data_IF_809316735798
#
_entry.id   IF_809316735798
#
_cell.length_a   1.000
_cell.length_b   1.000
_cell.length_c   1.000
_cell.angle_alpha   90.00
_cell.angle_beta   90.00
_cell.angle_gamma   90.00
#
_symmetry.space_group_name_H-M   'P 1'
#
loop_
_entity.id
_entity.type
_entity.pdbx_description
1 polymer ?
#
# COMPACT_ATOMS: atom_id res chain seq x y z
N UNK A 1 -33.91 -19.99 52.12
CA UNK A 1 -34.25 -19.64 51.19
C UNK A 1 -34.39 -18.08 50.59
N UNK A 2 -33.51 -17.16 50.64
CA UNK A 2 -33.58 -15.68 50.41
C UNK A 2 -32.50 -15.15 49.55
N UNK A 3 -32.40 -14.89 48.72
CA UNK A 3 -31.41 -14.06 47.72
C UNK A 3 -30.78 -13.02 48.00
N UNK A 4 -29.93 -13.08 48.29
CA UNK A 4 -28.67 -11.37 48.52
C UNK A 4 -28.34 -11.34 47.04
N UNK A 5 -29.06 -10.39 46.74
CA UNK A 5 -28.61 -9.21 45.08
C UNK A 5 -27.26 -8.71 45.37
N UNK A 6 -26.18 -9.16 44.92
CA UNK A 6 -24.54 -8.11 44.84
C UNK A 6 -25.01 -6.64 44.39
N UNK A 7 -24.39 -5.75 45.02
CA UNK A 7 -24.56 -4.55 44.28
C UNK A 7 -23.65 -4.33 43.29
N UNK A 8 -23.64 -3.57 41.87
CA UNK A 8 -23.40 -3.21 40.77
C UNK A 8 -22.21 -2.46 40.95
N UNK A 9 -20.88 -3.05 40.02
CA UNK A 9 -19.72 -2.78 40.27
C UNK A 9 -19.23 -1.12 40.03
N UNK A 10 -18.53 -0.27 41.29
CA UNK A 10 -18.10 0.61 41.30
C UNK A 10 -17.34 1.25 40.10
N UNK A 11 -17.88 2.65 39.75
CA UNK A 11 -16.89 3.25 38.80
C UNK A 11 -15.62 3.62 38.67
N UNK A 12 -15.00 2.59 37.87
CA UNK A 12 -13.97 2.63 37.71
C UNK A 12 -13.40 4.16 37.14
N UNK A 13 -12.13 4.31 38.59
CA UNK A 13 -11.34 6.16 38.58
C UNK A 13 -10.67 6.05 37.48
N UNK A 14 -11.03 6.99 36.17
CA UNK A 14 -10.28 7.57 35.63
C UNK A 14 -8.82 8.15 36.04
N UNK A 15 -7.79 7.23 35.54
CA UNK A 15 -6.18 8.11 35.78
C UNK A 15 -6.24 9.04 34.65
N UNK A 16 -6.26 10.23 34.92
CA UNK A 16 -6.10 11.16 34.84
C UNK A 16 -4.33 11.45 34.36
N UNK A 17 -4.08 10.50 32.90
CA UNK A 17 -2.40 11.05 32.38
C UNK A 17 -3.52 12.39 31.77
N UNK A 18 -2.21 13.04 32.49
CA UNK A 18 -1.80 14.43 31.15
C UNK A 18 -1.94 14.02 29.62
N UNK A 19 -2.26 13.71 28.85
CA UNK A 19 -1.96 14.26 27.54
C UNK A 19 -1.76 15.34 26.99
N UNK A 20 -1.25 15.87 27.26
CA UNK A 20 -0.27 17.26 26.52
C UNK A 20 -0.73 16.96 24.94
N UNK A 21 -1.70 17.53 24.69
CA UNK A 21 -2.15 17.90 23.11
C UNK A 21 -1.43 18.71 22.53
N UNK A 22 -0.19 18.26 22.64
CA UNK A 22 0.84 19.26 21.57
C UNK A 22 0.24 19.26 20.30
N UNK A 23 -0.50 20.31 20.26
CA UNK A 23 -0.49 21.57 18.99
C UNK A 23 0.23 21.88 17.84
N UNK A 24 1.40 20.91 17.70
CA UNK A 24 2.39 21.21 17.10
C UNK A 24 2.29 20.89 15.49
N UNK A 25 1.92 22.16 14.48
CA UNK A 25 1.81 22.30 13.72
C UNK A 25 2.94 22.80 12.43
N UNK A 26 4.14 21.99 13.57
CA UNK A 26 5.58 22.64 12.82
C UNK A 26 5.87 20.49 12.52
N UNK A 27 6.25 20.54 11.13
CA UNK A 27 6.92 19.46 10.35
C UNK A 27 7.71 18.67 11.22
N UNK A 28 7.19 17.68 11.41
CA UNK A 28 8.13 16.49 12.03
C UNK A 28 9.07 15.81 10.91
N UNK A 29 10.29 16.66 11.03
CA UNK A 29 11.07 16.28 9.62
C UNK A 29 12.10 14.51 10.13
N UNK A 30 11.87 13.88 11.58
CA UNK A 30 12.17 12.60 11.88
C UNK A 30 11.04 11.76 11.48
N UNK A 31 9.39 12.16 11.66
CA UNK A 31 8.74 11.07 11.23
C UNK A 31 8.33 10.79 9.66
N UNK A 32 8.14 9.99 9.07
CA UNK A 32 8.00 9.47 7.70
C UNK A 32 7.02 8.42 7.98
N UNK A 33 5.70 9.14 7.60
CA UNK A 33 3.92 8.17 7.24
C UNK A 33 3.78 8.16 6.15
N UNK A 34 3.46 6.65 5.78
CA UNK A 34 3.50 6.06 4.82
C UNK A 34 1.62 5.65 4.45
N UNK A 35 0.86 6.14 3.60
CA UNK A 35 -0.41 5.55 3.36
C UNK A 35 -0.09 4.78 2.27
N UNK A 36 -1.02 3.66 2.19
CA UNK A 36 -1.11 3.16 0.63
C UNK A 36 -2.60 2.44 0.49
N UNK A 37 -2.86 2.55 -0.69
CA UNK A 37 -4.62 2.22 -1.30
C UNK A 37 -4.67 1.93 -2.56
N UNK A 38 -4.93 0.46 -2.94
CA UNK A 38 -5.60 0.17 -4.21
C UNK A 38 -6.73 0.78 -4.61
N UNK A 39 -6.85 2.32 -5.30
CA UNK A 39 -8.21 2.82 -5.64
C UNK A 39 -8.46 2.27 -6.57
N UNK A 40 -8.44 1.18 -7.24
CA UNK A 40 -8.86 0.32 -8.43
C UNK A 40 -9.80 1.27 -9.25
N UNK A 41 -9.38 2.63 -9.63
CA UNK A 41 -9.53 3.20 -10.81
C UNK A 41 -9.10 4.78 -10.23
N UNK A 42 -8.76 5.71 -10.82
CA UNK A 42 -8.83 6.86 -10.01
C UNK A 42 -10.08 7.88 -10.39
N UNK A 43 -10.76 7.61 -11.85
CA UNK A 43 -11.55 8.49 -12.10
C UNK A 43 -12.40 9.49 -10.87
N UNK A 44 -13.19 8.32 -9.73
CA UNK A 44 -13.93 8.58 -9.06
C UNK A 44 -13.35 10.01 -8.22
N UNK A 45 -11.76 10.17 -7.89
CA UNK A 45 -11.27 11.48 -7.74
C UNK A 45 -10.88 12.68 -8.20
N UNK A 46 -11.08 12.61 -9.73
CA UNK A 46 -10.47 13.26 -10.20
C UNK A 46 -11.71 14.56 -11.10
N UNK A 47 -12.45 12.99 -11.77
CA UNK A 47 -13.70 13.36 -12.78
C UNK A 47 -14.42 14.76 -11.76
N UNK A 48 -14.95 15.59 -12.28
CA UNK A 48 -16.52 16.78 -12.27
C UNK A 48 -17.64 15.85 -12.52
N UNK A 49 -18.59 15.24 -11.38
CA UNK A 49 -19.69 14.47 -11.50
C UNK A 49 -20.50 15.18 -12.54
N UNK A 50 -21.01 14.54 -13.33
CA UNK A 50 -22.12 15.07 -14.64
C UNK A 50 -22.96 16.07 -13.97
N UNK A 51 -23.58 15.80 -12.98
CA UNK A 51 -24.56 16.33 -12.51
C UNK A 51 -24.09 17.51 -12.35
N UNK A 52 -23.02 17.99 -11.65
CA UNK A 52 -22.58 19.73 -11.69
C UNK A 52 -23.17 20.23 -12.92
N UNK A 53 -23.71 19.94 -14.00
CA UNK A 53 -23.76 20.77 -15.18
C UNK A 53 -25.29 21.04 -15.36
N UNK A 54 -26.32 20.08 -14.28
CA UNK A 54 -27.42 20.11 -14.65
C UNK A 54 -28.09 20.63 -13.58
N UNK A 55 -27.30 21.21 -12.40
CA UNK A 55 -27.18 21.96 -11.58
C UNK A 55 -27.81 23.41 -11.70
N UNK A 56 -27.74 24.00 -12.44
CA UNK A 56 -28.29 25.51 -13.51
C UNK A 56 -29.42 25.24 -13.14
N UNK A 57 -30.85 25.31 -12.10
CA UNK A 57 -32.23 25.98 -12.10
C UNK A 57 -32.81 24.68 -11.52
N UNK A 58 -32.61 23.79 -10.40
CA UNK A 58 -33.13 23.04 -9.51
C UNK A 58 -32.93 23.47 -8.31
N UNK A 59 -34.25 24.08 -7.60
CA UNK A 59 -35.18 24.07 -6.27
C UNK A 59 -34.48 23.10 -5.62
N UNK A 60 -33.47 23.24 -4.00
CA UNK A 60 -32.83 22.39 -3.29
C UNK A 60 -34.11 21.55 -2.57
N UNK A 61 -34.68 20.69 -2.48
CA UNK A 61 -35.22 19.83 -1.49
C UNK A 61 -34.29 18.61 -0.61
N UNK A 62 -34.50 19.55 0.60
CA UNK A 62 -33.27 19.24 1.41
C UNK A 62 -33.80 17.32 1.73
N UNK A 63 -33.17 16.69 1.06
CA UNK A 63 -32.91 15.38 1.71
C UNK A 63 -32.38 14.01 0.64
N UNK A 64 -31.40 14.61 0.58
CA UNK A 64 -30.61 13.70 0.09
C UNK A 64 -29.23 13.03 0.77
N UNK A 65 -28.76 12.14 1.41
CA UNK A 65 -27.17 11.87 2.30
C UNK A 65 -27.06 12.61 1.28
N UNK A 66 -25.86 13.86 1.45
CA UNK A 66 -24.86 13.77 0.58
C UNK A 66 -23.60 13.41 0.44
N UNK A 67 -23.65 12.15 -0.04
CA UNK A 67 -22.49 11.04 -0.13
C UNK A 67 -21.29 11.83 -0.56
N UNK A 68 -20.26 12.15 0.28
CA UNK A 68 -19.00 13.04 0.98
C UNK A 68 -18.61 12.38 -0.68
N UNK A 69 -18.40 13.49 -1.38
CA UNK A 69 -17.90 13.34 -2.74
C UNK A 69 -16.20 12.55 -2.30
N UNK A 70 -15.49 11.71 -3.39
CA UNK A 70 -14.36 11.21 -2.71
C UNK A 70 -12.95 12.28 -3.56
N UNK A 71 -11.87 12.11 -2.79
CA UNK A 71 -11.07 13.74 -3.02
C UNK A 71 -9.97 12.81 -2.23
N UNK A 72 -8.86 13.15 -2.64
CA UNK A 72 -7.20 13.02 -2.40
C UNK A 72 -6.96 14.05 -1.69
N UNK A 73 -7.11 15.77 -1.49
CA UNK A 73 -6.97 16.49 -1.05
C UNK A 73 -7.74 16.19 0.88
N UNK A 74 -8.88 15.70 0.41
CA UNK A 74 -9.58 15.60 1.80
C UNK A 74 -8.87 14.59 2.45
N UNK A 75 -8.89 13.66 1.58
CA UNK A 75 -7.94 12.55 2.30
C UNK A 75 -6.86 12.83 3.13
N UNK A 76 -5.87 13.65 2.64
CA UNK A 76 -4.63 13.84 2.36
C UNK A 76 -4.90 14.95 3.81
N UNK A 77 -5.69 15.79 3.66
CA UNK A 77 -6.52 16.58 5.13
C UNK A 77 -6.68 15.70 6.44
N UNK A 78 -7.53 14.92 6.10
CA UNK A 78 -8.06 14.33 7.19
C UNK A 78 -7.33 13.61 7.63
N UNK A 79 -5.84 12.94 7.56
CA UNK A 79 -4.70 11.81 7.86
C UNK A 79 -3.63 12.96 8.07
N UNK A 80 -4.02 13.83 8.54
CA UNK A 80 -2.97 14.89 8.80
C UNK A 80 -1.49 15.21 7.80
N UNK A 81 -1.90 15.09 6.79
CA UNK A 81 -1.08 15.37 5.74
C UNK A 81 0.13 14.20 5.98
N UNK A 82 0.28 12.81 5.18
CA UNK A 82 0.96 12.27 5.04
C UNK A 82 2.12 12.56 4.82
N UNK A 83 3.35 11.69 5.01
CA UNK A 83 4.56 12.10 4.08
C UNK A 83 4.89 11.91 2.17
N UNK A 84 4.01 10.40 2.48
CA UNK A 84 3.59 10.11 1.25
C UNK A 84 2.66 9.18 1.63
N UNK A 85 1.76 9.07 0.29
CA UNK A 85 0.30 8.64 -0.40
C UNK A 85 0.44 7.63 -1.42
N UNK A 86 0.62 6.45 -1.43
CA UNK A 86 0.65 5.02 -2.36
C UNK A 86 -0.85 5.15 -2.89
N UNK A 87 -1.21 4.93 -4.35
CA UNK A 87 -2.12 5.16 -5.44
C UNK A 87 -1.62 3.43 -6.08
N UNK A 88 -2.37 2.63 -6.08
CA UNK A 88 -2.33 1.40 -7.32
C UNK A 88 -3.77 1.43 -7.89
N UNK A 89 -3.41 0.62 -9.11
CA UNK A 89 -4.45 0.65 -9.81
C UNK A 89 -5.22 1.57 -10.22
N UNK A 90 -4.17 3.01 -10.68
CA UNK A 90 -4.85 4.11 -11.18
C UNK A 90 -5.61 4.42 -12.53
N UNK A 91 -5.42 3.10 -13.50
CA UNK A 91 -6.00 2.63 -14.37
C UNK A 91 -6.00 3.67 -15.20
N UNK A 92 -4.89 4.56 -15.25
CA UNK A 92 -4.93 6.07 -16.51
C UNK A 92 -4.12 5.37 -17.48
N UNK A 93 -4.85 5.78 -18.96
CA UNK A 93 -4.41 5.29 -20.19
C UNK A 93 -3.30 5.89 -20.21
N UNK A 94 -1.72 5.93 -20.76
CA UNK A 94 -0.66 6.86 -20.37
C UNK A 94 -0.73 7.63 -21.17
N UNK A 95 -1.35 7.98 -22.58
CA UNK A 95 -1.43 8.95 -23.41
C UNK A 95 -2.72 9.97 -22.25
N UNK A 96 -3.16 9.52 -21.66
CA UNK A 96 -4.44 10.72 -21.15
C UNK A 96 -3.93 11.64 -20.09
N UNK A 97 -3.09 12.74 -20.52
CA UNK A 97 -2.19 13.51 -20.19
C UNK A 97 -3.32 14.45 -19.44
N UNK A 98 -4.40 15.05 -19.84
CA UNK A 98 -5.65 15.51 -19.13
C UNK A 98 -6.44 14.30 -17.31
N UNK A 99 -5.81 13.65 -17.38
CA UNK A 99 -6.24 12.66 -15.79
C UNK A 99 -4.84 12.56 -15.22
N UNK A 100 -3.93 12.72 -16.00
CA UNK A 100 -2.75 13.29 -14.98
C UNK A 100 -2.42 14.21 -14.95
N UNK A 101 -2.68 15.26 -15.15
CA UNK A 101 -2.96 16.44 -14.70
C UNK A 101 -4.03 16.63 -13.46
N UNK A 102 -5.49 16.08 -13.77
CA UNK A 102 -6.37 16.07 -13.00
C UNK A 102 -5.68 15.41 -11.84
N UNK A 103 -5.04 14.56 -11.36
CA UNK A 103 -4.45 14.04 -10.37
C UNK A 103 -3.59 14.71 -9.45
N UNK A 104 -2.42 15.78 -10.33
CA UNK A 104 -1.63 16.33 -9.89
C UNK A 104 -2.26 17.71 -9.56
N UNK A 105 -3.48 18.28 -10.27
CA UNK A 105 -3.94 19.11 -9.28
C UNK A 105 -4.87 18.71 -8.45
N UNK A 106 -5.57 17.81 -8.01
CA UNK A 106 -6.08 17.13 -6.72
C UNK A 106 -5.31 17.27 -5.85
N UNK A 107 -3.72 16.64 -6.09
CA UNK A 107 -3.10 17.20 -4.38
C UNK A 107 -2.57 18.46 -3.94
N UNK A 108 -2.46 19.32 -5.03
CA UNK A 108 -2.53 20.31 -4.78
C UNK A 108 -2.58 21.31 -3.84
N UNK A 109 -1.96 22.32 -2.97
CA UNK A 109 -2.57 23.24 -2.61
C UNK A 109 -3.54 24.57 -2.96
N UNK A 110 -4.45 24.32 -2.26
CA UNK A 110 -5.87 24.99 -2.67
C UNK A 110 -5.44 26.23 -2.14
N UNK A 111 -6.51 28.01 -2.60
CA UNK A 111 -5.70 28.95 -2.15
C UNK A 111 -6.80 29.06 -1.33
N UNK A 112 -7.77 28.36 -0.45
CA UNK A 112 -8.78 28.68 0.24
C UNK A 112 -8.62 27.72 1.78
N UNK A 113 -7.13 27.26 1.60
CA UNK A 113 -6.13 26.17 2.72
C UNK A 113 -5.25 27.51 3.31
N UNK A 114 -4.85 27.42 4.45
CA UNK A 114 -4.00 27.39 5.14
C UNK A 114 -2.46 27.82 4.79
N UNK A 115 -2.04 28.68 5.30
CA UNK A 115 -0.29 28.88 4.61
C UNK A 115 0.54 27.80 5.00
N UNK A 116 -0.20 26.93 5.80
CA UNK A 116 1.63 25.91 6.62
C UNK A 116 0.68 24.53 5.99
N UNK A 117 -0.13 24.67 5.08
CA UNK A 117 -0.87 23.04 4.39
C UNK A 117 0.16 22.91 3.15
N UNK A 118 0.33 22.03 3.46
CA UNK A 118 1.91 20.77 2.76
C UNK A 118 1.01 20.60 1.50
N UNK A 119 2.22 21.17 -0.40
CA UNK A 119 1.69 20.78 -0.72
C UNK A 119 2.13 19.16 -1.13
N UNK A 120 1.89 18.94 -2.48
CA UNK A 120 2.37 17.55 -3.24
C UNK A 120 2.69 17.42 -4.40
N UNK A 121 3.22 16.23 -4.97
CA UNK A 121 4.13 15.90 -6.06
C UNK A 121 3.14 14.63 -6.61
N UNK A 122 2.83 14.56 -7.57
CA UNK A 122 1.67 13.03 -8.04
C UNK A 122 2.99 12.55 -8.83
N UNK A 123 3.54 11.55 -8.52
CA UNK A 123 4.51 10.43 -9.12
C UNK A 123 4.02 9.59 -10.08
N UNK A 124 4.19 8.92 -11.61
CA UNK A 124 3.65 8.54 -12.00
C UNK A 124 3.92 6.60 -12.57
N UNK A 125 3.99 5.86 -12.37
CA UNK A 125 4.25 4.71 -13.54
C UNK A 125 3.15 3.68 -14.08
N UNK A 126 2.98 3.95 -15.53
CA UNK A 126 1.90 3.75 -16.38
C UNK A 126 2.25 2.41 -17.52
N UNK A 127 1.62 1.69 -17.43
CA UNK A 127 1.50 0.10 -18.25
C UNK A 127 1.78 0.92 -19.78
N UNK A 128 3.51 -0.14 -20.14
CA UNK A 128 3.75 0.15 -21.63
C UNK A 128 3.95 -0.81 -22.71
N UNK A 129 3.34 -2.10 -21.87
CA UNK A 129 2.96 -3.25 -22.40
C UNK A 129 2.46 -3.84 -23.39
N UNK A 130 2.65 -3.65 -25.03
CA UNK A 130 1.71 -3.68 -25.75
C UNK A 130 0.77 -5.01 -25.89
N UNK A 131 1.23 -6.11 -25.07
CA UNK A 131 0.40 -7.55 -25.17
C UNK A 131 -0.39 -7.67 -23.62
N UNK A 132 0.46 -7.31 -22.77
CA UNK A 132 -0.44 -7.96 -21.11
C UNK A 132 -1.13 -6.50 -20.60
N UNK A 133 -1.28 -5.27 -21.15
CA UNK A 133 -1.63 -4.51 -20.45
C UNK A 133 -3.05 -3.93 -21.19
N UNK A 134 -3.56 -4.69 -21.79
CA UNK A 134 -4.37 -4.73 -22.79
C UNK A 134 -5.76 -4.30 -22.31
N UNK A 135 -6.19 -3.62 -21.23
CA UNK A 135 -7.65 -3.20 -20.71
C UNK A 135 -8.35 -2.50 -21.68
N UNK A 136 -9.79 -2.01 -20.87
CA UNK A 136 -10.30 -1.37 -22.32
C UNK A 136 -9.92 0.11 -22.10
N UNK A 137 -9.47 0.28 -23.37
CA UNK A 137 -8.90 2.06 -23.43
C UNK A 137 -7.51 2.26 -22.99
N UNK A 138 -7.06 1.01 -22.55
CA UNK A 138 -5.55 0.52 -21.95
C UNK A 138 -5.55 1.34 -21.03
N UNK A 139 -6.55 1.35 -19.91
CA UNK A 139 -6.88 1.69 -18.58
C UNK A 139 -7.19 0.47 -17.75
N UNK A 140 -5.46 0.44 -17.52
CA UNK A 140 -5.42 -1.28 -16.40
C UNK A 140 -4.00 -0.70 -15.87
N UNK A 141 -3.68 -1.14 -14.66
CA UNK A 141 -3.16 -1.45 -13.89
C UNK A 141 -2.57 0.02 -13.12
N UNK A 142 -1.18 0.24 -13.26
CA UNK A 142 -0.55 1.70 -13.06
C UNK A 142 -0.29 2.41 -11.35
N UNK A 143 0.48 2.55 -10.90
CA UNK A 143 0.57 3.12 -9.91
C UNK A 143 1.17 4.44 -9.66
N UNK A 144 0.46 5.43 -8.71
CA UNK A 144 0.72 6.80 -8.72
C UNK A 144 1.54 6.86 -6.83
N UNK A 145 2.55 7.33 -6.98
CA UNK A 145 3.27 8.03 -5.57
C UNK A 145 2.87 9.36 -5.30
N UNK A 146 1.94 10.00 -4.90
CA UNK A 146 1.66 11.22 -3.87
C UNK A 146 2.83 11.65 -2.86
N UNK A 147 3.45 12.42 -3.20
CA UNK A 147 5.09 12.78 -2.02
C UNK A 147 4.54 14.31 -1.80
N UNK A 148 4.90 14.89 -0.37
CA UNK A 148 4.92 15.72 -0.05
C UNK A 148 6.12 16.55 -0.15
N UNK A 149 6.11 17.82 -0.42
CA UNK A 149 7.12 18.34 -1.49
C UNK A 149 8.13 18.83 -0.72
N UNK A 150 8.00 19.15 0.59
CA UNK A 150 8.62 19.64 1.52
C UNK A 150 9.78 18.39 1.54
N UNK A 151 9.22 17.17 1.72
CA UNK A 151 10.07 15.98 1.79
C UNK A 151 10.65 15.37 0.41
N UNK A 152 9.79 15.83 -0.58
CA UNK A 152 10.51 16.01 -2.08
C UNK A 152 11.90 16.49 -2.03
N UNK A 153 12.01 17.59 -2.20
CA UNK A 153 12.63 19.03 -1.57
C UNK A 153 14.15 18.20 -0.76
N UNK A 154 13.59 17.81 0.31
CA UNK A 154 14.95 17.64 1.23
C UNK A 154 15.35 15.63 1.63
N UNK A 155 14.57 15.30 0.93
CA UNK A 155 15.28 13.64 1.03
C UNK A 155 15.14 13.41 -0.40
N UNK A 156 14.31 13.21 -1.57
CA UNK A 156 13.97 12.34 -2.43
C UNK A 156 15.55 12.80 -3.38
N UNK A 157 16.15 11.52 -3.74
CA UNK A 157 17.37 12.05 -4.92
C UNK A 157 16.88 11.91 -6.03
N UNK A 158 15.75 10.43 -6.36
CA UNK A 158 15.57 10.14 -7.79
C UNK A 158 14.39 9.44 -7.51
N UNK A 159 13.25 9.74 -8.58
CA UNK A 159 12.17 8.75 -8.97
C UNK A 159 11.82 7.93 -10.00
N UNK A 160 11.78 6.73 -9.18
CA UNK A 160 11.98 5.58 -11.31
C UNK A 160 11.14 4.52 -11.00
N UNK A 161 10.62 3.97 -12.62
CA UNK A 161 10.27 2.72 -12.93
C UNK A 161 11.28 1.75 -12.45
N UNK A 162 11.45 -0.09 -12.87
CA UNK A 162 11.97 -1.35 -12.91
C UNK A 162 12.00 -1.08 -14.19
N UNK A 163 12.86 -1.52 -14.84
CA UNK A 163 13.48 -2.01 -16.21
C UNK A 163 12.66 -3.20 -16.68
N UNK A 164 12.34 -4.48 -15.71
CA UNK A 164 11.85 -5.59 -15.93
C UNK A 164 10.30 -5.57 -15.55
N UNK A 165 9.94 -4.48 -15.26
CA UNK A 165 8.32 -4.50 -15.19
C UNK A 165 7.40 -3.57 -16.46
N UNK A 166 7.38 -3.66 -17.54
CA UNK A 166 6.82 -2.85 -18.32
C UNK A 166 4.96 -2.91 -18.14
N UNK A 167 4.56 -3.55 -16.89
CA UNK A 167 2.29 -3.27 -16.45
C UNK A 167 2.39 -2.31 -15.52
N UNK A 168 3.67 -1.07 -15.38
CA UNK A 168 2.95 -0.16 -14.76
C UNK A 168 3.01 -0.28 -13.28
N UNK A 169 3.55 -1.49 -12.19
CA UNK A 169 3.01 -1.63 -11.73
C UNK A 169 4.13 -1.57 -10.13
N UNK A 170 5.19 -1.08 -10.40
CA UNK A 170 6.48 -0.76 -9.79
C UNK A 170 7.31 0.67 -9.98
N UNK A 171 7.24 1.23 -8.61
CA UNK A 171 7.57 2.71 -8.73
C UNK A 171 8.43 2.78 -7.57
N UNK A 172 9.95 3.66 -7.40
CA UNK A 172 10.46 3.48 -6.57
C UNK A 172 11.22 4.57 -6.09
N UNK A 173 10.55 5.04 -5.07
CA UNK A 173 11.07 6.91 -4.36
C UNK A 173 12.48 6.50 -3.69
N UNK A 174 13.69 6.51 -4.17
CA UNK A 174 15.12 6.52 -3.44
C UNK A 174 14.96 7.83 -2.67
N UNK A 175 15.54 7.96 -1.66
CA UNK A 175 15.99 9.21 -0.63
C UNK A 175 17.90 9.46 -0.76
N UNK A 176 17.83 9.86 -0.32
CA UNK A 176 19.15 10.60 0.81
C UNK A 176 19.39 10.38 1.94
N UNK A 177 20.54 9.98 2.78
CA UNK A 177 19.97 10.21 4.03
C UNK A 177 20.65 11.08 4.97
N UNK A 178 19.44 11.82 5.67
CA UNK A 178 19.56 13.05 6.37
C UNK A 178 18.86 13.30 7.35
N UNK A 179 19.50 13.49 8.62
CA UNK A 179 19.68 13.94 10.10
C UNK A 179 19.46 12.47 10.88
N UNK A 180 18.32 11.63 11.09
CA UNK A 180 17.94 10.66 11.79
C UNK A 180 17.78 9.59 10.87
N UNK A 181 17.76 9.84 9.64
CA UNK A 181 16.76 9.40 8.95
C UNK A 181 17.93 8.46 7.71
N UNK A 182 18.22 7.26 7.67
CA UNK A 182 18.35 6.57 7.01
C UNK A 182 18.45 6.70 5.40
N UNK A 183 19.34 6.40 4.57
CA UNK A 183 18.85 6.20 2.74
C UNK A 183 17.73 5.18 3.26
N UNK A 184 16.99 5.64 2.41
CA UNK A 184 15.58 5.05 2.07
C UNK A 184 15.29 4.57 0.82
N UNK A 185 14.91 3.61 0.50
CA UNK A 185 14.13 2.95 -0.95
C UNK A 185 12.57 2.94 -0.65
N UNK A 186 11.57 3.87 -0.91
CA UNK A 186 10.49 3.39 -0.53
C UNK A 186 9.35 2.62 -2.33
N UNK A 187 9.18 1.46 -2.05
CA UNK A 187 8.34 0.93 -2.97
C UNK A 187 7.05 1.08 -3.21
N UNK A 188 6.53 1.06 -4.30
CA UNK A 188 4.93 1.58 -3.99
C UNK A 188 4.70 0.49 -5.20
N UNK A 189 3.73 -0.42 -5.02
CA UNK A 189 3.81 -1.79 -5.77
C UNK A 189 2.31 -1.80 -5.87
N UNK A 190 2.04 -2.34 -7.15
CA UNK A 190 0.75 -3.44 -7.62
C UNK A 190 1.09 -4.71 -7.94
N UNK A 191 1.40 -5.99 -7.37
CA UNK A 191 1.76 -7.29 -7.51
C UNK A 191 0.80 -7.80 -8.60
N UNK A 192 1.16 -8.57 -9.53
CA UNK A 192 0.26 -9.68 -9.74
C UNK A 192 -0.64 -10.17 -9.14
N UNK A 193 -2.02 -10.18 -9.53
CA UNK A 193 -3.18 -11.01 -8.89
C UNK A 193 -2.91 -12.45 -9.38
N UNK A 194 -2.35 -13.04 -10.04
CA UNK A 194 -2.34 -14.05 -10.62
C UNK A 194 -3.35 -15.05 -10.99
N UNK A 195 -3.43 -15.60 -12.11
CA UNK A 195 -4.71 -16.48 -13.06
C UNK A 195 -4.15 -17.06 -14.50
N UNK A 196 -5.19 -18.11 -14.77
CA UNK A 196 -4.69 -18.96 -16.05
C UNK A 196 -4.56 -18.45 -17.26
N UNK A 197 -4.62 -16.84 -17.51
CA UNK A 197 -4.63 -16.41 -18.88
C UNK A 197 -2.82 -16.62 -19.28
N UNK A 198 -2.95 -16.65 -20.36
CA UNK A 198 -1.51 -16.47 -20.66
C UNK A 198 -0.75 -15.38 -20.46
N UNK A 199 0.72 -14.93 -20.06
CA UNK A 199 1.43 -14.03 -19.75
C UNK A 199 2.19 -14.04 -21.11
N UNK A 200 2.45 -13.28 -22.32
CA UNK A 200 2.73 -12.68 -23.53
C UNK A 200 4.17 -12.40 -23.05
N UNK A 201 5.57 -12.45 -23.66
CA UNK A 201 6.34 -12.10 -23.94
C UNK A 201 6.27 -10.40 -24.62
N UNK A 202 6.77 -9.86 -23.90
CA UNK A 202 6.45 -8.18 -23.91
C UNK A 202 6.92 -7.61 -25.70
N UNK A 203 7.67 -8.24 -26.19
CA UNK A 203 8.73 -7.76 -27.44
C UNK A 203 7.92 -8.75 -28.87
N UNK A 204 7.59 -10.18 -28.18
CA UNK A 204 7.43 -10.93 -29.42
C UNK A 204 5.35 -11.02 -29.59
N UNK A 205 5.17 -10.86 -28.22
CA UNK A 205 3.61 -11.20 -27.88
C UNK A 205 3.30 -12.45 -28.21
N UNK A 206 4.25 -13.94 -27.73
CA UNK A 206 4.23 -14.59 -28.02
C UNK A 206 3.69 -15.26 -26.34
N UNK A 207 2.65 -16.29 -26.14
CA UNK A 207 2.18 -16.94 -25.15
C UNK A 207 3.66 -17.76 -24.22
N UNK A 208 4.38 -16.83 -23.40
CA UNK A 208 5.59 -17.77 -22.33
C UNK A 208 5.27 -18.06 -21.13
N UNK A 209 3.80 -18.47 -20.78
CA UNK A 209 2.99 -18.58 -19.25
C UNK A 209 2.00 -18.21 -18.92
N UNK A 210 1.60 -18.18 -17.95
CA UNK A 210 0.30 -17.61 -17.26
C UNK A 210 0.90 -16.62 -16.22
N UNK A 211 -0.40 -16.04 -15.94
CA UNK A 211 -0.58 -14.70 -14.48
C UNK A 211 0.40 -15.54 -13.19
N UNK A 212 -0.28 -17.18 -13.26
CA UNK A 212 0.60 -17.44 -12.03
C UNK A 212 1.84 -17.60 -12.41
N UNK A 213 2.62 -17.73 -13.19
CA UNK A 213 4.11 -17.75 -13.73
C UNK A 213 4.39 -16.63 -13.46
N UNK A 214 4.24 -15.19 -14.19
CA UNK A 214 4.32 -14.06 -14.25
C UNK A 214 4.50 -13.44 -12.57
N UNK A 215 3.64 -13.83 -11.65
CA UNK A 215 4.00 -13.42 -10.40
C UNK A 215 5.15 -13.94 -9.69
N UNK A 216 5.08 -15.29 -9.42
CA UNK A 216 6.21 -15.84 -9.20
C UNK A 216 7.53 -15.32 -9.82
N UNK A 217 7.36 -15.39 -10.53
CA UNK A 217 9.07 -13.88 -11.75
C UNK A 217 8.90 -12.68 -10.61
N UNK A 218 7.51 -12.29 -10.75
CA UNK A 218 7.57 -10.68 -9.79
C UNK A 218 8.41 -10.84 -8.55
N UNK A 219 7.39 -11.75 -7.97
CA UNK A 219 8.46 -11.68 -6.21
C UNK A 219 10.17 -12.03 -6.65
N UNK A 220 10.50 -12.79 -8.04
CA UNK A 220 11.59 -13.35 -7.49
C UNK A 220 12.53 -11.75 -8.36
N UNK A 221 11.99 -11.00 -9.22
CA UNK A 221 12.50 -10.18 -10.24
C UNK A 221 12.65 -8.80 -8.28
N UNK A 222 11.19 -8.88 -7.63
CA UNK A 222 11.35 -7.70 -6.76
C UNK A 222 12.50 -7.83 -5.35
N UNK A 223 12.36 -9.40 -5.12
CA UNK A 223 13.59 -9.49 -4.33
C UNK A 223 14.83 -8.97 -4.44
N UNK A 224 14.79 -9.55 -5.95
CA UNK A 224 16.29 -9.01 -5.89
C UNK A 224 16.94 -7.63 -6.12
N UNK A 225 15.49 -7.20 -6.62
CA UNK A 225 15.79 -5.52 -6.52
C UNK A 225 15.85 -4.75 -5.09
N UNK A 226 15.02 -5.23 -4.11
CA UNK A 226 15.42 -5.10 -3.00
C UNK A 226 16.61 -5.04 -2.54
N UNK A 227 16.78 -6.64 -2.64
CA UNK A 227 18.52 -6.59 -2.29
C UNK A 227 19.59 -5.59 -3.20
N UNK A 228 19.33 -5.39 -4.48
CA UNK A 228 20.37 -4.87 -4.70
C UNK A 228 20.37 -2.84 -4.29
N UNK A 229 19.54 -2.59 -3.72
CA UNK A 229 19.13 -1.41 -2.45
C UNK A 229 19.50 -1.74 -1.81
N UNK A 230 19.35 -2.57 -1.12
CA UNK A 230 19.60 -2.70 0.40
C UNK A 230 21.54 -2.91 0.73
N UNK A 231 22.12 -3.52 -0.71
CA UNK A 231 23.37 -3.50 -0.97
C UNK A 231 23.85 -2.45 -1.47
N UNK A 232 23.15 -1.37 -1.83
CA UNK A 232 23.65 -0.08 -2.03
C UNK A 232 23.33 1.04 -0.76
N UNK A 233 22.98 0.34 0.27
CA UNK A 233 23.04 1.19 1.42
C UNK A 233 21.55 1.60 2.01
N UNK A 234 20.75 1.38 0.75
CA UNK A 234 19.26 1.61 1.94
C UNK A 234 18.65 0.87 2.19
N UNK A 235 17.97 1.00 3.15
CA UNK A 235 16.67 0.69 4.12
C UNK A 235 15.46 0.83 2.94
N UNK A 236 14.61 -0.72 2.65
CA UNK A 236 14.04 -0.88 2.10
C UNK A 236 12.62 -0.64 2.66
N UNK A 237 11.65 -0.05 1.82
CA UNK A 237 10.06 0.31 2.28
C UNK A 237 9.11 -0.31 1.64
N UNK A 238 8.48 -1.58 1.44
CA UNK A 238 7.62 -1.91 0.13
C UNK A 238 6.45 -1.91 0.45
N UNK A 239 5.61 -0.88 0.16
CA UNK A 239 4.32 -0.70 0.30
C UNK A 239 2.87 -0.92 -0.93
N UNK A 240 1.83 -1.56 -0.40
CA UNK A 240 0.60 -1.50 -2.07
C UNK A 240 0.35 -3.15 -1.63
N UNK A 241 -0.53 -2.98 -2.54
CA UNK A 241 -1.22 -4.57 -3.13
C UNK A 241 -0.55 -5.39 -3.39
N UNK A 242 -0.27 -6.36 -2.66
CA UNK A 242 1.07 -7.37 -2.77
C UNK A 242 0.25 -8.72 -3.91
N UNK A 243 -1.14 -8.78 -3.16
CA UNK A 243 -2.05 -9.92 -3.67
C UNK A 243 -1.47 -11.02 -2.88
N UNK A 244 -1.30 -10.90 -1.65
CA UNK A 244 -0.93 -12.05 -0.88
C UNK A 244 -1.76 -11.88 0.28
N UNK A 245 -2.16 -13.05 0.53
CA UNK A 245 -2.99 -13.05 2.21
C UNK A 245 -1.88 -14.21 2.80
N UNK A 246 -1.33 -13.68 3.76
CA UNK A 246 -0.21 -14.62 4.59
C UNK A 246 -0.41 -15.36 4.96
N UNK A 247 -1.25 -15.25 6.21
CA UNK A 247 -1.88 -16.42 7.19
C UNK A 247 -3.53 -16.67 7.24
N UNK A 248 -3.80 -17.62 7.99
CA UNK A 248 -5.49 -18.12 8.08
C UNK A 248 -6.11 -16.80 8.26
N UNK A 249 -5.41 -15.88 9.96
CA UNK A 249 -5.98 -14.60 10.05
C UNK A 249 -6.23 -13.49 9.31
N UNK A 250 -5.49 -13.28 7.88
CA UNK A 250 -5.78 -12.72 7.18
C UNK A 250 -6.80 -12.80 5.98
N UNK A 251 -7.29 -13.70 6.48
CA UNK A 251 -8.48 -13.60 5.49
C UNK A 251 -9.89 -13.33 6.29
N UNK A 252 -11.09 -13.66 5.54
CA UNK A 252 -12.53 -14.36 6.49
C UNK A 252 -13.60 -14.65 5.23
N UNK A 253 -14.38 -15.65 5.13
CA UNK A 253 -14.26 -16.49 6.44
C UNK A 253 -13.01 -17.33 6.54
N UNK A 254 -12.71 -17.47 5.64
CA UNK A 254 -11.42 -18.34 5.61
C UNK A 254 -10.14 -17.77 4.65
N UNK A 255 -9.15 -18.05 4.64
CA UNK A 255 -7.99 -17.65 3.70
C UNK A 255 -7.98 -18.59 2.20
N UNK A 256 -8.13 -17.94 1.36
CA UNK A 256 -7.92 -18.35 -0.21
C UNK A 256 -6.88 -19.19 -0.24
N UNK A 257 -7.83 -20.95 -0.93
CA UNK A 257 -6.17 -21.69 -0.84
C UNK A 257 -6.61 -22.40 -1.65
N UNK A 258 -7.96 -22.04 -2.92
CA UNK A 258 -8.30 -22.18 -4.41
C UNK A 258 -7.87 -21.27 -4.98
N UNK A 259 -7.90 -21.04 -6.56
CA UNK A 259 -6.77 -22.30 -6.80
C UNK A 259 -5.41 -22.75 -6.22
N UNK A 260 -4.97 -23.73 -6.19
CA UNK A 260 -3.76 -24.48 -5.40
C UNK A 260 -2.58 -23.23 -5.66
N UNK A 261 -2.41 -22.49 -6.99
CA UNK A 261 -1.74 -21.44 -7.13
C UNK A 261 -1.69 -20.27 -5.79
N UNK A 262 -2.28 -20.14 -5.28
CA UNK A 262 -2.92 -19.03 -4.04
C UNK A 262 -1.60 -19.65 -3.47
N UNK A 263 -1.85 -20.88 -2.99
CA UNK A 263 -1.15 -21.35 -2.11
C UNK A 263 0.66 -21.48 -2.29
N UNK A 264 1.00 -21.56 -3.56
CA UNK A 264 2.19 -21.67 -4.03
C UNK A 264 2.53 -20.25 -3.75
N UNK A 265 1.96 -18.94 -4.85
CA UNK A 265 2.15 -18.03 -4.35
C UNK A 265 2.36 -17.25 -3.21
N UNK A 266 1.72 -17.91 -2.23
CA UNK A 266 2.04 -17.17 -0.51
C UNK A 266 3.41 -17.91 -0.36
N UNK A 267 3.79 -19.12 -0.26
CA UNK A 267 4.52 -20.21 -0.15
C UNK A 267 5.80 -19.17 -0.89
N UNK A 268 5.96 -18.89 -1.85
CA UNK A 268 6.97 -18.33 -2.60
C UNK A 268 7.40 -17.11 -2.14
N UNK A 269 6.36 -16.48 -1.75
CA UNK A 269 6.41 -14.79 -1.01
C UNK A 269 7.04 -14.60 0.86
N UNK A 270 6.37 -15.75 1.24
CA UNK A 270 6.94 -16.47 2.72
C UNK A 270 8.49 -16.42 2.40
N UNK A 271 9.09 -17.61 1.68
CA UNK A 271 10.29 -17.92 1.50
C UNK A 271 11.09 -16.76 1.27
N UNK A 272 10.89 -15.54 0.11
CA UNK A 272 11.75 -14.17 -0.05
C UNK A 272 11.61 -13.46 0.49
N UNK A 273 11.11 -12.81 1.53
CA UNK A 273 10.30 -11.78 2.13
C UNK A 273 10.55 -11.57 3.53
N UNK A 274 10.04 -13.09 3.86
CA UNK A 274 9.50 -12.88 5.33
C UNK A 274 10.29 -14.03 6.21
N UNK A 275 9.98 -15.29 5.94
CA UNK A 275 11.00 -16.61 6.93
C UNK A 275 12.43 -16.35 6.65
N UNK A 276 12.63 -16.65 8.06
CA UNK A 276 13.97 -16.54 8.28
C UNK A 276 15.04 -18.14 7.28
N UNK A 277 16.15 -18.31 7.76
CA UNK A 277 16.42 -18.79 6.65
C UNK A 277 16.64 -20.16 7.17
N UNK A 278 16.37 -20.63 8.43
CA UNK A 278 15.86 -21.65 9.07
C UNK A 278 14.74 -22.31 9.00
N UNK A 279 13.54 -21.85 8.71
CA UNK A 279 12.48 -22.49 7.96
C UNK A 279 12.38 -23.06 7.03
N UNK A 280 13.30 -22.13 5.87
CA UNK A 280 13.26 -22.78 4.69
C UNK A 280 13.76 -24.26 4.25
N UNK A 281 14.73 -24.63 5.21
CA UNK A 281 15.26 -25.74 4.68
C UNK A 281 13.99 -26.79 5.35
N UNK A 282 13.34 -26.36 6.18
CA UNK A 282 11.80 -27.85 6.44
C UNK A 282 11.43 -27.64 5.17
N UNK A 283 10.95 -26.67 4.33
CA UNK A 283 9.94 -26.80 3.63
C UNK A 283 10.51 -27.52 1.92
N UNK A 284 12.13 -26.76 1.93
CA UNK A 284 12.59 -27.41 0.68
C UNK A 284 12.68 -28.79 0.41
N UNK A 285 12.80 -29.41 1.67
CA UNK A 285 12.67 -31.21 1.70
C UNK A 285 11.04 -31.77 1.33
N UNK A 286 9.94 -31.10 1.10
CA UNK A 286 8.72 -31.51 1.14
C UNK A 286 8.41 -30.91 -0.47
N UNK A 287 8.93 -30.38 -1.20
CA UNK A 287 8.66 -29.28 -2.44
C UNK A 287 9.73 -29.49 -3.42
N UNK A 288 10.85 -30.56 -3.23
CA UNK A 288 11.81 -30.19 -4.01
C UNK A 288 11.33 -31.16 -5.29
N UNK A 289 10.52 -31.40 -5.93
CA UNK A 289 9.97 -32.35 -6.99
C UNK A 289 9.13 -31.83 -7.83
N UNK A 290 8.79 -30.25 -7.65
CA UNK A 290 7.93 -30.10 -9.09
C UNK A 290 8.23 -28.49 -9.82
N UNK A 291 9.97 -27.91 -9.78
CA UNK A 291 10.14 -26.67 -9.87
C UNK A 291 11.39 -26.42 -10.52
N UNK A 292 12.04 -26.74 -11.30
CA UNK A 292 13.27 -26.37 -11.98
C UNK A 292 14.09 -25.00 -11.96
N UNK A 293 13.62 -24.39 -11.15
CA UNK A 293 14.42 -23.02 -11.01
C UNK A 293 14.85 -23.10 -9.54
N UNK A 294 16.48 -23.41 -9.85
CA UNK A 294 17.25 -23.09 -8.63
C UNK A 294 17.56 -21.31 -8.65
N UNK A 295 16.50 -20.94 -7.36
CA UNK A 295 17.15 -19.58 -7.30
C UNK A 295 17.45 -19.84 -5.83
N UNK A 296 18.56 -19.56 -5.21
CA UNK A 296 18.83 -19.59 -4.11
C UNK A 296 19.54 -18.88 -3.40
N UNK A 297 18.76 -17.71 -3.50
CA UNK A 297 18.48 -16.04 -2.92
C UNK A 297 17.81 -16.13 -1.43
N UNK A 298 18.88 -16.21 -0.31
CA UNK A 298 17.88 -16.30 0.84
C UNK A 298 16.72 -15.06 1.00
N UNK A 299 16.17 -15.60 2.04
CA UNK A 299 14.84 -14.59 2.40
C UNK A 299 15.40 -12.88 2.78
N UNK A 300 14.62 -11.93 2.51
CA UNK A 300 15.22 -10.51 2.96
C UNK A 300 14.64 -10.75 4.66
N UNK A 301 14.05 -11.03 5.46
CA UNK A 301 14.02 -11.25 6.67
C UNK A 301 12.71 -9.47 6.79
N UNK A 302 12.06 -9.41 5.98
CA UNK A 302 10.99 -8.14 6.02
C UNK A 302 10.61 -8.47 7.21
N UNK A 303 10.12 -7.04 7.77
CA UNK A 303 8.98 -7.07 8.66
C UNK A 303 7.83 -6.47 7.93
N UNK A 304 6.85 -7.76 8.33
CA UNK A 304 5.24 -6.79 8.09
C UNK A 304 4.68 -5.82 9.18
N UNK A 305 4.90 -4.64 8.95
CA UNK A 305 4.75 -3.63 9.89
C UNK A 305 3.42 -3.99 10.46
N UNK A 306 2.03 -4.55 10.37
CA UNK A 306 1.35 -4.00 11.10
C UNK A 306 1.24 -5.68 11.85
N UNK A 307 1.50 -6.58 10.90
CA UNK A 307 2.19 -8.22 11.99
C UNK A 307 2.27 -7.81 13.01
N UNK A 308 3.46 -6.86 12.93
CA UNK A 308 4.57 -6.58 13.86
C UNK A 308 4.38 -5.97 15.09
N UNK A 309 3.63 -5.35 14.99
CA UNK A 309 2.74 -4.32 16.09
C UNK A 309 1.40 -5.04 16.92
N UNK A 310 0.58 -5.69 15.69
CA UNK A 310 -0.58 -6.41 16.00
C UNK A 310 -0.86 -7.65 15.56
N UNK A 311 -0.13 -8.92 16.15
CA UNK A 311 0.14 -10.27 16.01
C UNK A 311 -0.86 -11.08 15.90
N UNK A 312 -1.74 -11.09 16.63
CA UNK A 312 -3.16 -11.84 16.82
C UNK A 312 -4.12 -10.62 16.40
N UNK A 313 -4.55 -9.52 15.99
CA UNK A 313 -5.50 -8.64 15.12
C UNK A 313 -5.73 -9.08 13.98
N UNK A 314 -7.03 -8.95 14.06
CA UNK A 314 -8.21 -9.69 12.84
C UNK A 314 -8.34 -7.96 11.93
N UNK A 315 -7.98 -7.94 11.00
CA UNK A 315 -7.74 -7.04 10.20
C UNK A 315 -7.81 -6.89 8.44
N UNK A 316 -8.01 -6.40 7.84
CA UNK A 316 -8.42 -6.87 6.35
C UNK A 316 -8.67 -5.04 5.40
N UNK A 317 -7.62 -5.76 4.46
CA UNK A 317 -7.38 -4.57 3.30
C UNK A 317 -8.66 -4.62 2.06
N UNK A 318 -9.00 -5.90 1.53
CA UNK A 318 -9.38 -6.16 0.17
C UNK A 318 -11.36 -6.40 1.02
N UNK A 319 -11.93 -5.95 0.17
CA UNK A 319 -13.49 -5.77 0.64
C UNK A 319 -14.17 -6.47 -0.80
N UNK A 320 -14.99 -6.93 -1.63
CA UNK A 320 -15.38 -7.61 -2.46
C UNK A 320 -16.40 -6.53 -2.41
N UNK A 321 -16.99 -5.99 -3.51
CA UNK A 321 -18.41 -4.63 -3.86
C UNK A 321 -19.62 -5.67 -4.10
N UNK A 322 -19.29 -6.82 -4.49
CA UNK A 322 -20.69 -8.23 -4.47
C UNK A 322 -20.96 -8.85 -3.45
N UNK A 323 -20.82 -8.09 -2.07
CA UNK A 323 -21.11 -8.89 -1.27
C UNK A 323 -21.17 -7.99 0.28
N UNK A 324 -21.74 -8.02 1.36
CA UNK A 324 -22.24 -7.04 2.41
C UNK A 324 -20.22 -6.67 3.16
N UNK A 325 -20.22 -5.51 3.47
CA UNK A 325 -18.39 -4.79 3.70
C UNK A 325 -18.76 -5.77 5.11
N UNK A 326 -17.79 -6.64 4.92
CA UNK A 326 -17.25 -7.43 6.42
C UNK A 326 -17.46 -9.17 6.42
N UNK A 327 -17.98 -9.27 5.45
CA UNK A 327 -19.21 -10.70 5.46
C UNK A 327 -17.39 -11.70 4.68
N UNK A 328 -16.78 -10.99 3.59
CA UNK A 328 -15.42 -12.06 2.84
C UNK A 328 -14.52 -10.60 2.46
N UNK A 329 -13.63 -11.05 3.20
CA UNK A 329 -12.58 -10.24 3.35
C UNK A 329 -10.97 -10.84 3.24
N UNK A 330 -10.13 -10.13 2.59
CA UNK A 330 -9.01 -10.54 2.44
C UNK A 330 -7.76 -9.52 3.11
N UNK A 331 -6.31 -9.45 3.72
CA UNK A 331 -5.12 -8.49 3.80
C UNK A 331 -4.10 -8.94 2.88
N UNK A 332 -4.57 -8.39 1.95
CA UNK A 332 -3.55 -8.55 0.75
C UNK A 332 -2.45 -6.95 0.47
N UNK A 333 -2.85 -6.52 0.48
CA UNK A 333 -2.45 -5.26 0.55
C UNK A 333 -1.22 -4.89 1.70
N UNK A 334 0.05 -4.72 1.97
CA UNK A 334 1.26 -4.93 3.01
C UNK A 334 2.10 -3.80 2.56
N UNK A 335 2.54 -3.16 3.87
CA UNK A 335 3.45 -2.29 4.56
C UNK A 335 4.56 -3.48 4.74
N UNK A 336 5.78 -3.85 4.30
CA UNK A 336 7.01 -4.85 4.92
C UNK A 336 7.93 -3.37 4.56
N UNK A 337 8.68 -3.49 5.74
CA UNK A 337 10.29 -2.92 5.88
C UNK A 337 11.32 -3.74 6.59
N UNK A 338 12.71 -3.49 5.76
CA UNK A 338 14.16 -4.00 6.28
C UNK A 338 13.84 -4.32 7.73
N UNK A 339 14.62 -4.86 7.96
CA UNK A 339 14.65 -5.12 9.55
C UNK A 339 15.41 -4.22 10.46
N UNK A 340 16.20 -3.32 9.68
CA UNK A 340 17.33 -2.46 10.54
C UNK A 340 16.11 -1.25 10.76
N UNK A 341 14.52 -0.97 10.32
CA UNK A 341 13.54 -0.39 10.44
C UNK A 341 12.67 -0.34 11.18
N UNK A 342 12.35 -1.72 12.43
CA UNK A 342 11.74 -2.11 12.95
C UNK A 342 11.91 -1.38 14.17
N UNK A 343 12.68 -0.74 14.78
CA UNK A 343 13.02 -0.07 16.13
C UNK A 343 12.50 1.22 15.90
N UNK A 344 12.16 1.86 14.66
CA UNK A 344 11.53 2.77 14.24
C UNK A 344 10.20 2.69 13.81
N UNK A 345 9.77 1.20 13.86
CA UNK A 345 8.30 1.34 13.70
C UNK A 345 7.16 1.67 15.02
N UNK A 346 6.33 3.34 15.09
CA UNK A 346 5.52 3.22 16.07
C UNK A 346 4.55 3.37 15.73
N UNK A 347 3.57 3.24 14.46
CA UNK A 347 2.74 2.66 14.23
C UNK A 347 2.23 1.76 12.99
N UNK A 348 1.57 0.92 13.24
CA UNK A 348 1.07 0.39 11.69
C UNK A 348 -0.45 0.37 12.16
N UNK A 349 -1.94 0.24 10.75
CA UNK A 349 -2.98 -0.07 11.08
C UNK A 349 -3.70 -0.10 9.61
N UNK A 350 -4.74 -0.50 9.36
CA UNK A 350 -5.82 -0.17 8.22
C UNK A 350 -7.16 0.65 8.84
N UNK A 351 -7.71 1.27 7.81
CA UNK A 351 -8.52 2.26 8.20
C UNK A 351 -10.07 1.79 7.02
N UNK A 352 -10.35 0.79 8.36
CA UNK A 352 -11.44 -0.58 7.87
C UNK A 352 -12.55 -0.02 8.14
N UNK A 353 -13.21 0.94 7.60
CA UNK A 353 -14.70 1.97 7.29
C UNK A 353 -14.65 1.47 6.04
N UNK A 354 -16.48 1.36 5.72
CA UNK A 354 -17.09 1.79 4.04
C UNK A 354 -16.62 3.63 3.39
N UNK A 355 -16.23 4.40 4.56
CA UNK A 355 -15.89 5.33 4.51
C UNK A 355 -14.58 5.60 3.83
N UNK A 356 -13.76 4.94 3.87
CA UNK A 356 -12.20 5.19 3.99
C UNK A 356 -12.10 4.17 3.09
N UNK A 357 -12.80 2.78 2.67
CA UNK A 357 -13.22 2.18 1.45
C UNK A 357 -13.51 3.18 0.47
N UNK A 358 -14.10 4.15 0.14
CA UNK A 358 -15.09 4.66 -0.74
C UNK A 358 -15.09 4.46 -1.80
N UNK A 359 -14.48 4.89 -3.20
CA UNK A 359 -15.15 4.40 -4.26
C UNK A 359 -14.29 2.71 -4.96
N UNK A 360 -13.68 2.18 -3.71
CA UNK A 360 -12.74 0.74 -3.97
C UNK A 360 -13.37 -0.30 -3.10
N UNK A 361 -13.11 -1.18 -3.85
CA UNK A 361 -12.84 -2.55 -3.26
C UNK A 361 -11.83 -2.44 -1.92
N UNK A 362 -10.84 -1.75 -2.33
CA UNK A 362 -9.61 -1.58 -0.75
C UNK A 362 -9.73 -0.51 -0.04
N UNK A 363 -9.48 -0.79 1.01
CA UNK A 363 -9.74 0.36 2.22
C UNK A 363 -7.56 0.88 2.12
N UNK A 364 -7.78 1.84 2.76
CA UNK A 364 -6.25 2.29 2.87
C UNK A 364 -5.61 1.58 4.30
N UNK A 365 -4.25 1.32 4.28
CA UNK A 365 -3.55 0.90 5.22
C UNK A 365 -2.50 1.65 5.49
N UNK A 366 -1.57 2.01 6.49
CA UNK A 366 -0.38 2.94 6.83
C UNK A 366 0.47 2.30 7.83
N UNK A 367 1.63 3.25 7.92
CA UNK A 367 2.79 3.02 8.79
C UNK A 367 3.52 4.22 8.97
N UNK A 368 3.84 4.22 10.25
CA UNK A 368 4.39 5.52 10.29
C UNK A 368 6.15 5.48 10.96
N UNK A 369 6.55 5.85 10.79
CA UNK A 369 8.59 5.50 11.23
C UNK A 369 8.83 6.73 12.07
N UNK A 370 9.20 6.45 13.19
CA UNK A 370 9.81 7.78 14.15
C UNK A 370 11.46 7.22 14.03
N UNK A 371 12.15 8.71 13.33
CA UNK A 371 13.82 8.53 13.23
C UNK A 371 14.16 9.58 14.51
N UNK A 372 14.14 9.74 15.47
CA UNK A 372 14.05 10.60 17.00
C UNK A 372 15.01 9.73 17.63
N UNK A 373 16.22 9.98 18.49
CA UNK A 373 16.44 9.91 19.63
C UNK A 373 17.69 8.42 18.87
N UNK A 374 17.63 8.35 17.60
CA UNK A 374 18.95 7.19 16.83
C UNK A 374 20.33 8.06 17.14
N UNK A 375 21.15 7.99 18.42
CA UNK A 375 22.38 7.83 18.58
C UNK A 375 22.87 7.23 17.71
N UNK A 376 23.66 7.59 16.39
CA UNK A 376 24.75 6.58 15.72
C UNK A 376 25.18 6.02 15.86
N UNK A 377 24.85 4.61 16.57
CA UNK A 377 25.90 3.99 16.73
C UNK A 377 26.71 3.01 15.85
N UNK A 378 27.77 3.90 15.60
CA UNK A 378 29.09 3.72 15.17
C UNK A 378 29.29 2.00 15.29
N UNK A 379 28.99 0.75 14.45
CA UNK A 379 29.40 -0.59 14.43
C UNK A 379 30.43 -0.88 13.04
#
# INVERSE_FOLDING_TARGET
>A
MNGDVSPPPLKRRRIEGSVVERTSTGIDEDEISIYSWNVNGIAPFVQRTITSFFQAGAVATEQSSKATKASLRDFLRRHKWPTLLFLQEVKINPDDATTIRAVQQAVKRQSNELLDSPDYEAHFCLPSDKYNARGFGRKIYGVCSIVRKDFAEQFVERIRSVSWDLEGRVLVVETKARGGVPKLAIINIYAVNGTDHPYKDPVTGEAVGSRHDRKLQVHALLQKECRELEAAGACVILAGDLNIARAPIDGFPNLRTFPKQHCLNRADFEARFLSPKKELLSVKKATAKEAGQKDDAASLEMLDTFRHLHPDQKSYTYYPRTRTFGESCDRVDLILISKKLGASLVRAGMLETISERGPSDHVPLYACLDFRDREVGSE
#
